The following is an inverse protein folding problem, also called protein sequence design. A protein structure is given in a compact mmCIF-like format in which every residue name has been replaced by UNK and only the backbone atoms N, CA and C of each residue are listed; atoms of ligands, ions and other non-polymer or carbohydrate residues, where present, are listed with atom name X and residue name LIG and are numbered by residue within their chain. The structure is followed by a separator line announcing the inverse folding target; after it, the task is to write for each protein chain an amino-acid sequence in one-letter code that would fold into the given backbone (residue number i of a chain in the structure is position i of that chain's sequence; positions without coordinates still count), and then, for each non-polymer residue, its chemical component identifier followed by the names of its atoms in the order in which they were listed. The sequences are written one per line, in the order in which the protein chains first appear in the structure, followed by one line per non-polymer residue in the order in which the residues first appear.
data_IF_585142526122
#
_entry.id   IF_585142526122
#
_cell.length_a   1.000
_cell.length_b   1.000
_cell.length_c   1.000
_cell.angle_alpha   90.00
_cell.angle_beta   90.00
_cell.angle_gamma   90.00
#
_symmetry.space_group_name_H-M   'P 1'
#
loop_
_entity.id
_entity.type
_entity.pdbx_description
1 polymer ?
#
# COMPACT_ATOMS: atom_id res chain seq x y z
N UNK A 1 8.89 0.23 -31.63
CA UNK A 1 8.97 -1.25 -30.81
C UNK A 1 8.06 -1.39 -29.92
N UNK A 2 7.77 -3.01 -29.92
CA UNK A 2 6.48 -3.29 -29.00
C UNK A 2 7.08 -2.30 -27.48
N UNK A 3 6.14 -1.91 -26.56
CA UNK A 3 6.42 -2.00 -25.48
C UNK A 3 7.36 -2.72 -24.42
N UNK A 4 7.99 -2.76 -23.64
CA UNK A 4 8.13 -3.79 -22.73
C UNK A 4 8.25 -3.65 -21.28
N UNK A 5 7.41 -4.50 -21.02
CA UNK A 5 6.39 -4.19 -19.46
C UNK A 5 7.14 -4.61 -18.41
N UNK A 6 6.83 -4.18 -17.62
CA UNK A 6 8.01 -4.06 -15.82
C UNK A 6 8.10 -5.13 -15.21
N UNK A 7 7.36 -6.15 -15.79
CA UNK A 7 7.65 -7.48 -15.30
C UNK A 7 9.41 -7.90 -16.52
N UNK A 8 9.13 -7.25 -17.85
CA UNK A 8 10.12 -7.79 -18.67
C UNK A 8 11.36 -7.39 -17.98
N UNK A 9 11.51 -5.79 -17.99
CA UNK A 9 12.25 -4.77 -17.22
C UNK A 9 12.99 -5.12 -16.26
N UNK A 10 12.60 -5.61 -15.14
CA UNK A 10 12.89 -5.82 -14.00
C UNK A 10 13.72 -6.64 -14.28
N UNK A 11 13.61 -7.95 -15.13
CA UNK A 11 14.98 -8.76 -15.51
C UNK A 11 16.16 -8.51 -15.69
N UNK A 12 16.00 -7.03 -16.06
CA UNK A 12 17.32 -5.95 -16.87
C UNK A 12 17.51 -5.50 -15.91
N UNK A 13 16.44 -5.53 -15.50
CA UNK A 13 17.41 -4.08 -13.71
C UNK A 13 18.40 -5.13 -13.39
N UNK A 14 17.61 -6.51 -12.83
CA UNK A 14 18.51 -7.65 -11.72
C UNK A 14 19.61 -8.11 -12.62
N UNK A 15 19.85 -7.91 -13.87
CA UNK A 15 21.35 -8.62 -14.38
C UNK A 15 22.38 -7.33 -14.72
N UNK A 16 21.80 -6.18 -14.28
CA UNK A 16 22.67 -4.96 -14.54
C UNK A 16 22.66 -4.64 -13.31
N UNK A 17 22.00 -4.69 -11.66
CA UNK A 17 22.42 -4.08 -10.87
C UNK A 17 22.55 -5.16 -9.75
N UNK A 18 22.42 -6.33 -10.03
CA UNK A 18 22.38 -7.89 -9.22
C UNK A 18 21.19 -7.64 -7.84
N UNK A 19 20.81 -8.32 -6.94
CA UNK A 19 20.17 -7.88 -6.05
C UNK A 19 20.69 -7.75 -4.52
N UNK A 20 20.10 -7.02 -4.26
CA UNK A 20 20.42 -6.31 -2.62
C UNK A 20 19.30 -5.99 -1.64
N UNK A 21 19.11 -7.10 -0.61
CA UNK A 21 18.14 -6.62 0.21
C UNK A 21 17.45 -5.66 0.92
N UNK A 22 18.58 -4.68 1.24
CA UNK A 22 18.18 -3.15 1.94
C UNK A 22 18.53 -2.32 1.10
N UNK A 23 18.41 -2.26 -0.49
CA UNK A 23 18.42 -1.54 -1.62
C UNK A 23 17.18 -0.81 -1.78
N UNK A 24 16.50 0.41 -1.52
CA UNK A 24 15.41 0.66 -2.01
C UNK A 24 14.96 0.64 -3.50
N UNK A 25 16.73 0.25 -4.53
CA UNK A 25 16.22 0.68 -5.57
C UNK A 25 15.74 -0.45 -6.49
N UNK A 26 15.60 -1.58 -6.35
CA UNK A 26 14.43 -2.49 -6.64
C UNK A 26 13.19 -2.54 -6.67
N UNK A 27 12.46 -2.23 -5.22
CA UNK A 27 10.92 -1.16 -5.09
C UNK A 27 10.65 -0.10 -6.23
N UNK A 28 11.70 0.70 -6.22
CA UNK A 28 12.01 1.90 -6.91
C UNK A 28 12.00 1.34 -8.62
N UNK A 29 12.40 0.65 -8.87
CA UNK A 29 12.42 0.42 -10.24
C UNK A 29 11.19 -0.90 -10.59
N UNK A 30 11.04 -1.42 -9.76
CA UNK A 30 9.69 -2.03 -10.28
C UNK A 30 8.11 -1.26 -10.25
N UNK A 31 8.60 -0.16 -9.24
CA UNK A 31 7.03 0.66 -8.96
C UNK A 31 7.36 1.81 -10.63
N UNK A 32 8.50 2.49 -10.76
CA UNK A 32 8.83 3.50 -12.03
C UNK A 32 8.25 2.69 -13.24
N UNK A 33 8.32 1.36 -13.29
CA UNK A 33 8.65 0.49 -15.03
C UNK A 33 7.01 -0.06 -14.63
N UNK A 34 6.09 -0.18 -13.11
CA UNK A 34 4.69 0.15 -13.27
C UNK A 34 3.97 1.56 -13.85
N UNK A 35 4.70 2.43 -13.65
CA UNK A 35 4.00 3.98 -13.91
C UNK A 35 4.26 4.16 -15.33
N UNK A 36 5.49 3.53 -15.99
CA UNK A 36 5.83 3.67 -17.62
C UNK A 36 4.67 2.81 -17.91
N UNK A 37 4.17 1.27 -17.43
CA UNK A 37 3.27 0.85 -18.21
C UNK A 37 1.00 1.26 -18.02
N UNK A 38 1.33 2.54 -17.06
CA UNK A 38 -0.02 2.62 -16.82
C UNK A 38 -0.06 4.24 -17.74
N UNK A 39 1.28 4.64 -17.87
CA UNK A 39 0.90 6.01 -19.24
C UNK A 39 0.92 5.36 -20.26
N UNK A 40 1.48 3.83 -20.71
CA UNK A 40 0.87 3.68 -22.09
C UNK A 40 -0.11 2.72 -22.50
N UNK A 41 -0.64 2.21 -21.50
CA UNK A 41 -1.89 1.45 -21.24
C UNK A 41 -3.42 2.29 -20.67
N UNK A 42 -3.39 3.26 -20.13
CA UNK A 42 -4.34 4.17 -19.79
C UNK A 42 -4.32 5.32 -20.64
N UNK A 43 -4.98 5.56 -21.47
CA UNK A 43 -5.14 6.77 -22.08
C UNK A 43 -5.18 8.17 -20.90
N UNK A 44 -6.19 7.78 -19.70
CA UNK A 44 -6.95 8.60 -19.05
C UNK A 44 -5.40 8.93 -18.53
N UNK A 45 -4.70 7.99 -17.87
CA UNK A 45 -3.70 8.17 -16.90
C UNK A 45 -2.73 9.18 -17.37
N UNK A 46 -2.53 8.63 -18.95
CA UNK A 46 -1.66 9.77 -19.81
C UNK A 46 -2.04 11.32 -20.23
N UNK A 47 -3.55 11.17 -20.00
CA UNK A 47 -4.06 12.80 -20.51
C UNK A 47 -4.17 13.73 -18.99
N UNK A 48 -3.74 12.98 -17.53
CA UNK A 48 -3.62 13.93 -16.84
C UNK A 48 -2.64 14.19 -16.67
N UNK A 49 -1.29 13.22 -16.78
CA UNK A 49 -0.01 13.24 -16.50
C UNK A 49 0.15 14.34 -17.45
N UNK A 50 -0.17 14.71 -18.74
CA UNK A 50 0.03 15.57 -19.48
C UNK A 50 0.02 16.79 -18.99
N UNK A 51 -1.35 16.69 -18.53
CA UNK A 51 -2.47 17.98 -18.38
C UNK A 51 -1.42 18.66 -17.01
N UNK A 52 -0.89 17.67 -16.35
CA UNK A 52 0.07 18.21 -15.12
C UNK A 52 -1.20 17.99 -13.71
N UNK A 53 -2.40 17.49 -14.33
CA UNK A 53 -3.73 17.25 -13.19
C UNK A 53 -3.41 15.47 -12.16
N UNK A 54 -2.34 15.29 -11.90
CA UNK A 54 -1.65 14.28 -11.54
C UNK A 54 0.03 14.67 -11.44
N UNK A 55 0.53 13.95 -9.90
CA UNK A 55 1.99 13.99 -10.44
C UNK A 55 2.41 12.67 -9.26
N UNK A 56 3.52 12.12 -9.56
CA UNK A 56 3.77 11.02 -8.25
C UNK A 56 5.04 11.53 -7.44
N UNK A 57 5.12 10.85 -7.02
CA UNK A 57 6.15 10.65 -5.81
C UNK A 57 7.17 9.08 -5.29
N UNK A 58 8.36 9.13 -5.01
CA UNK A 58 8.61 7.68 -4.14
C UNK A 58 9.15 8.30 -3.00
N UNK A 59 9.17 6.91 -2.53
CA UNK A 59 9.57 7.23 -1.12
C UNK A 59 8.56 7.68 -0.30
N UNK A 60 7.31 7.44 -0.53
CA UNK A 60 6.79 9.05 0.15
C UNK A 60 6.11 8.47 1.74
N UNK A 61 5.76 8.66 3.18
CA UNK A 61 5.66 8.70 4.40
C UNK A 61 4.32 9.05 4.50
N UNK A 62 3.42 7.91 4.43
CA UNK A 62 1.90 7.97 5.21
C UNK A 62 1.99 8.04 6.81
N UNK A 63 1.02 9.18 7.44
CA UNK A 63 0.75 9.24 9.01
C UNK A 63 2.24 9.57 9.76
N UNK A 64 1.98 9.56 11.02
CA UNK A 64 3.17 10.05 12.16
C UNK A 64 3.45 9.45 13.17
N UNK A 65 4.19 9.09 13.25
CA UNK A 65 4.82 8.22 14.83
C UNK A 65 4.87 7.13 14.83
N UNK A 66 4.33 6.45 15.45
CA UNK A 66 4.90 4.64 15.59
C UNK A 66 3.96 4.53 14.25
N UNK A 67 2.82 4.24 14.26
CA UNK A 67 2.07 4.40 12.78
C UNK A 67 2.45 4.57 11.30
N UNK A 68 3.46 5.43 11.28
CA UNK A 68 3.66 6.11 9.90
C UNK A 68 4.48 4.66 8.92
N UNK A 69 4.08 4.77 7.75
CA UNK A 69 4.25 3.62 6.85
C UNK A 69 4.56 4.58 5.76
N UNK A 70 5.84 4.17 5.31
CA UNK A 70 6.87 4.49 3.67
C UNK A 70 6.61 3.56 2.93
N UNK A 71 5.60 4.10 1.80
CA UNK A 71 5.41 3.41 0.55
C UNK A 71 5.99 3.74 -0.61
N UNK A 72 6.59 2.81 -1.62
CA UNK A 72 7.33 3.27 -2.69
C UNK A 72 7.04 3.47 -3.83
N UNK A 73 5.77 4.21 -4.03
CA UNK A 73 5.13 5.20 -4.87
C UNK A 73 3.72 5.52 -4.98
N UNK A 74 3.52 6.90 -4.68
CA UNK A 74 2.11 7.52 -4.67
C UNK A 74 1.35 8.57 -6.47
N UNK A 75 0.76 8.26 -6.27
CA UNK A 75 0.34 9.14 -7.41
C UNK A 75 -1.01 10.00 -6.87
N UNK A 76 -1.14 11.68 -7.61
CA UNK A 76 -2.32 12.07 -7.36
C UNK A 76 -2.28 13.29 -7.34
N UNK A 77 -3.19 14.69 -7.13
CA UNK A 77 -3.12 16.09 -7.70
C UNK A 77 -2.12 16.23 -6.97
N UNK A 78 -1.88 17.42 -7.82
CA UNK A 78 -0.53 18.38 -6.57
C UNK A 78 -0.77 19.01 -6.06
N UNK A 79 0.11 19.27 -4.97
CA UNK A 79 0.14 20.68 -4.31
C UNK A 79 -0.10 22.24 -4.35
N UNK A 80 0.71 22.40 -5.53
CA UNK A 80 1.25 23.27 -6.53
C UNK A 80 1.16 23.25 -7.51
N UNK A 81 0.41 24.47 -7.84
CA UNK A 81 0.56 24.39 -8.97
C UNK A 81 1.86 23.75 -10.27
N UNK A 82 1.84 23.07 -10.78
CA UNK A 82 3.16 22.28 -11.10
C UNK A 82 3.78 22.95 -12.34
N UNK A 83 4.45 23.95 -11.80
CA UNK A 83 5.71 24.63 -12.89
C UNK A 83 7.06 23.53 -13.09
N UNK A 84 6.73 21.93 -13.28
CA UNK A 84 7.65 21.62 -13.54
C UNK A 84 7.84 21.16 -15.05
N UNK A 85 8.74 20.91 -15.56
CA UNK A 85 9.16 19.79 -16.83
C UNK A 85 9.25 19.36 -16.79
N UNK A 86 8.25 18.49 -18.40
CA UNK A 86 8.31 17.19 -18.01
C UNK A 86 9.78 16.55 -18.21
N UNK A 87 10.26 15.57 -17.46
CA UNK A 87 11.41 15.35 -17.79
C UNK A 87 11.51 14.40 -19.38
N UNK A 88 12.78 14.77 -19.69
CA UNK A 88 12.92 14.54 -21.05
C UNK A 88 12.79 12.60 -21.31
N UNK A 89 12.65 11.64 -20.22
CA UNK A 89 12.56 10.59 -20.04
C UNK A 89 10.79 10.28 -20.10
N UNK A 90 10.06 10.32 -18.64
CA UNK A 90 8.95 10.20 -18.78
C UNK A 90 7.44 11.66 -18.76
N UNK A 91 6.28 11.31 -19.28
CA UNK A 91 5.17 12.30 -19.49
C UNK A 91 4.39 12.55 -17.98
N UNK A 92 5.00 11.87 -17.16
CA UNK A 92 4.57 12.60 -15.54
C UNK A 92 5.84 13.67 -15.24
N UNK A 93 5.46 14.35 -14.24
CA UNK A 93 5.95 14.88 -13.59
C UNK A 93 5.95 14.46 -12.21
N UNK A 94 7.27 14.23 -11.30
CA UNK A 94 7.63 14.27 -9.84
C UNK A 94 7.62 15.51 -9.43
N UNK A 95 6.41 14.82 -8.14
CA UNK A 95 6.25 16.30 -7.18
C UNK A 95 4.75 15.73 -5.77
N UNK A 96 4.82 16.33 -5.30
CA UNK A 96 4.39 15.74 -3.97
C UNK A 96 2.99 15.84 -3.65
N UNK A 97 2.01 14.63 -4.32
CA UNK A 97 0.72 14.68 -4.31
C UNK A 97 -0.15 15.49 -2.86
N UNK A 98 -1.53 16.07 -3.45
CA UNK A 98 -1.89 17.13 -2.18
C UNK A 98 -3.05 16.05 -1.79
N UNK A 99 -3.08 14.77 -2.29
CA UNK A 99 -4.13 13.95 -2.45
C UNK A 99 -3.28 12.60 -3.03
N UNK A 100 -3.56 11.46 -1.89
CA UNK A 100 -3.13 10.14 -2.72
C UNK A 100 -4.13 9.45 -3.78
N UNK A 101 -4.35 9.08 -4.85
CA UNK A 101 -5.43 8.60 -5.30
C UNK A 101 -4.64 7.03 -5.75
N UNK A 102 -3.52 6.73 -6.00
CA UNK A 102 -2.68 5.44 -6.37
C UNK A 102 -1.43 5.64 -5.28
N UNK A 103 -1.41 4.13 -4.48
CA UNK A 103 -0.27 3.92 -3.72
C UNK A 103 -0.28 2.60 -4.35
N UNK A 104 1.74 2.51 -4.34
CA UNK A 104 1.61 1.33 -4.35
C UNK A 104 3.14 0.48 -3.77
N UNK A 105 2.89 -0.89 -2.94
CA UNK A 105 4.34 -0.97 -2.14
C UNK A 105 4.54 -2.05 -2.40
N UNK A 106 5.79 -2.19 -3.33
CA UNK A 106 6.74 -3.16 -3.68
C UNK A 106 7.84 -4.12 -2.85
N UNK A 107 7.57 -5.32 -3.02
CA UNK A 107 8.13 -6.23 -2.05
C UNK A 107 8.53 -7.19 -2.69
N UNK A 108 9.40 -8.14 -1.90
CA UNK A 108 10.18 -9.07 -2.33
C UNK A 108 10.26 -10.46 -1.61
N UNK A 109 10.65 -11.87 -2.31
CA UNK A 109 10.85 -12.90 -1.72
C UNK A 109 12.14 -13.45 -2.69
N UNK A 110 13.19 -12.95 -2.24
CA UNK A 110 14.39 -13.79 -2.67
C UNK A 110 15.33 -14.71 -2.07
N UNK A 111 14.78 -14.56 -0.94
CA UNK A 111 15.44 -15.63 0.19
C UNK A 111 14.78 -16.09 1.48
N UNK A 112 14.78 -16.85 1.65
CA UNK A 112 13.86 -17.71 2.90
C UNK A 112 12.72 -17.90 3.20
N UNK A 113 12.05 -18.21 1.85
CA UNK A 113 10.55 -18.02 1.38
C UNK A 113 9.86 -17.99 2.74
N UNK A 114 9.70 -19.11 3.18
CA UNK A 114 8.81 -19.99 4.29
C UNK A 114 8.83 -18.81 5.22
N UNK A 115 10.25 -18.11 5.44
CA UNK A 115 9.44 -17.03 6.78
C UNK A 115 8.92 -15.56 5.82
N UNK A 116 9.35 -15.20 4.71
CA UNK A 116 9.78 -14.27 3.79
C UNK A 116 7.94 -13.78 3.59
N UNK A 117 7.50 -14.89 2.60
CA UNK A 117 6.22 -14.66 2.20
C UNK A 117 4.80 -14.26 2.71
N UNK A 118 4.93 -15.24 4.74
CA UNK A 118 4.01 -14.51 5.45
C UNK A 118 4.16 -13.06 5.77
N UNK A 119 5.95 -12.89 6.13
CA UNK A 119 5.84 -11.65 6.49
C UNK A 119 5.71 -10.21 5.08
N UNK A 120 6.00 -10.20 4.21
CA UNK A 120 5.18 -9.97 2.90
C UNK A 120 3.31 -9.90 2.86
N UNK A 121 2.80 -10.79 3.09
CA UNK A 121 1.38 -10.60 3.16
C UNK A 121 0.95 -9.88 4.33
N UNK A 122 1.58 -10.00 5.48
CA UNK A 122 1.18 -8.79 6.50
C UNK A 122 1.41 -7.67 6.19
N UNK A 123 2.98 -7.62 5.41
CA UNK A 123 3.40 -6.14 5.33
C UNK A 123 2.30 -5.38 4.33
N UNK A 124 2.04 -6.17 3.19
CA UNK A 124 1.07 -5.57 2.35
C UNK A 124 -0.74 -5.15 3.02
N UNK A 125 -0.50 -5.88 3.35
CA UNK A 125 -2.17 -5.85 4.36
C UNK A 125 -1.91 -4.74 5.58
N UNK A 126 -0.96 -4.51 6.06
CA UNK A 126 -0.76 -3.52 6.78
C UNK A 126 -0.31 -1.57 6.23
N UNK A 127 -0.06 -2.17 4.60
CA UNK A 127 -0.06 -1.04 3.83
C UNK A 127 -1.16 -0.61 3.72
N UNK A 128 -2.03 -1.76 2.68
CA UNK A 128 -3.00 -1.09 2.80
C UNK A 128 -4.38 -0.30 3.58
N UNK A 129 -4.73 -1.11 5.28
CA UNK A 129 -4.73 -0.83 6.37
C UNK A 129 -4.67 0.53 6.40
N UNK A 130 -3.07 1.08 6.41
CA UNK A 130 -2.96 2.24 6.99
C UNK A 130 -3.39 3.12 6.03
N UNK A 131 -2.79 2.95 4.62
CA UNK A 131 -3.28 3.84 3.48
C UNK A 131 -4.82 4.79 3.44
N UNK A 132 -5.50 3.71 3.63
CA UNK A 132 -6.84 3.96 3.95
C UNK A 132 -7.34 4.38 4.93
N UNK A 133 -6.82 4.21 6.40
CA UNK A 133 -6.84 5.42 7.19
C UNK A 133 -6.72 7.00 7.01
N UNK A 134 -5.76 7.25 6.35
CA UNK A 134 -5.03 8.26 5.69
C UNK A 134 -5.80 8.91 4.59
N UNK A 135 -6.13 8.15 3.31
CA UNK A 135 -6.58 8.62 2.24
C UNK A 135 -7.22 7.24 1.73
N UNK A 136 -9.05 6.95 2.30
CA UNK A 136 -10.00 5.82 1.82
C UNK A 136 -9.83 5.88 0.92
N UNK A 137 -9.98 7.16 -0.41
CA UNK A 137 -10.58 6.83 -1.74
C UNK A 137 -9.02 5.99 -2.95
N UNK A 138 -7.82 6.37 -1.82
CA UNK A 138 -6.93 5.82 -2.32
C UNK A 138 -6.75 4.18 -3.15
N UNK A 139 -6.59 4.28 -4.10
CA UNK A 139 -6.58 2.93 -4.71
C UNK A 139 -5.27 2.44 -4.47
N UNK A 140 -4.90 1.13 -3.72
CA UNK A 140 -3.90 0.39 -2.89
C UNK A 140 -3.44 -0.67 -4.30
N UNK A 141 -2.23 -1.19 -4.50
CA UNK A 141 -1.21 -2.20 -5.22
C UNK A 141 -0.16 -2.87 -4.29
N UNK A 142 -0.04 -4.29 -4.42
CA UNK A 142 0.98 -4.66 -4.03
C UNK A 142 2.14 -4.87 -5.07
N UNK A 143 3.30 -4.78 -5.62
CA UNK A 143 4.26 -5.56 -6.38
C UNK A 143 5.20 -6.62 -5.77
N UNK A 144 5.11 -7.58 -6.03
CA UNK A 144 6.04 -8.95 -5.79
C UNK A 144 6.96 -9.25 -6.49
N UNK A 145 8.01 -9.91 -6.10
CA UNK A 145 9.03 -10.05 -6.64
C UNK A 145 9.98 -11.46 -5.95
N UNK A 146 9.68 -12.23 -6.94
CA UNK A 146 9.47 -13.58 -6.16
C UNK A 146 10.68 -13.91 -6.78
N UNK A 147 11.58 -15.14 -6.30
CA UNK A 147 12.66 -15.62 -6.47
C UNK A 147 12.37 -17.22 -7.03
N UNK A 148 12.61 -17.55 -7.98
CA UNK A 148 12.48 -19.16 -7.94
C UNK A 148 13.57 -19.92 -8.36
N UNK A 149 15.24 -19.54 -7.86
CA UNK A 149 16.33 -20.24 -8.02
C UNK A 149 16.62 -20.92 -7.04
N UNK A 150 17.13 -21.85 -7.72
CA UNK A 150 17.15 -23.20 -6.41
C UNK A 150 18.72 -23.12 -5.40
N UNK A 151 19.28 -21.92 -6.17
CA UNK A 151 20.42 -21.04 -5.41
C UNK A 151 20.55 -19.75 -5.41
N UNK A 152 21.10 -19.25 -4.39
CA UNK A 152 20.88 -17.98 -4.08
C UNK A 152 21.77 -17.38 -3.28
N UNK A 153 22.89 -16.32 -3.63
CA UNK A 153 24.33 -15.97 -3.02
C UNK A 153 23.56 -14.39 -2.59
N UNK A 154 23.14 -14.44 -1.05
CA UNK A 154 22.87 -13.20 -0.57
C UNK A 154 23.91 -12.08 -0.34
N UNK A 155 23.77 -10.87 -0.86
CA UNK A 155 25.11 -10.20 -0.65
C UNK A 155 25.26 -9.51 1.32
N UNK A 156 24.39 -10.08 2.08
CA UNK A 156 24.36 -10.07 3.09
C UNK A 156 24.88 -10.83 3.43
N UNK A 157 25.56 -11.78 3.35
CA UNK A 157 26.28 -13.37 3.63
C UNK A 157 27.92 -13.48 3.26
N UNK A 158 28.39 -14.59 3.81
CA UNK A 158 29.97 -14.07 3.54
C UNK A 158 30.67 -14.51 2.36
N UNK A 159 31.24 -14.54 1.50
CA UNK A 159 31.75 -14.62 -0.15
C UNK A 159 31.88 -16.33 0.36
N UNK A 160 31.44 -17.06 -0.65
CA UNK A 160 30.71 -18.87 -0.48
C UNK A 160 29.96 -18.97 0.40
N UNK A 161 29.02 -18.08 1.23
CA UNK A 161 27.51 -18.56 1.77
C UNK A 161 26.71 -18.37 1.06
N UNK A 162 26.48 -19.88 -0.23
CA UNK A 162 24.99 -19.66 -1.26
C UNK A 162 24.46 -20.59 -0.37
N UNK A 163 22.79 -19.84 -0.49
CA UNK A 163 21.96 -20.12 -0.04
C UNK A 163 21.07 -21.90 -0.75
N UNK A 164 21.09 -22.58 -0.36
CA UNK A 164 19.97 -23.46 -1.60
C UNK A 164 18.49 -23.82 -1.01
N UNK A 165 17.73 -23.40 -1.82
CA UNK A 165 16.42 -23.22 -1.70
C UNK A 165 15.68 -24.93 -2.00
N UNK A 166 15.19 -25.85 -1.12
CA UNK A 166 14.87 -26.88 -1.12
C UNK A 166 13.57 -26.63 -1.56
N UNK A 167 12.70 -27.42 -2.23
CA UNK A 167 11.35 -27.44 -2.91
C UNK A 167 11.26 -25.96 -3.44
N UNK A 168 11.86 -25.02 -3.91
CA UNK A 168 11.52 -23.91 -4.44
C UNK A 168 10.48 -23.91 -5.19
N UNK A 169 10.32 -24.47 -6.09
CA UNK A 169 9.04 -24.82 -7.12
C UNK A 169 7.78 -24.41 -5.91
N UNK A 170 7.50 -25.44 -4.99
CA UNK A 170 6.68 -25.62 -4.29
C UNK A 170 6.30 -24.57 -3.23
N UNK A 171 7.41 -23.69 -2.88
CA UNK A 171 7.10 -22.74 -1.94
C UNK A 171 6.90 -21.30 -3.00
N UNK A 172 7.11 -21.17 -4.42
CA UNK A 172 6.90 -20.47 -5.07
C UNK A 172 5.66 -20.28 -5.25
N UNK A 173 4.78 -21.39 -5.57
CA UNK A 173 3.54 -22.03 -5.95
C UNK A 173 2.72 -21.32 -4.62
N UNK A 174 3.12 -21.50 -3.14
CA UNK A 174 2.65 -21.37 -1.75
C UNK A 174 2.28 -20.46 -1.82
N UNK A 175 3.65 -19.32 -2.34
CA UNK A 175 3.80 -17.91 -1.71
C UNK A 175 2.72 -17.05 -3.00
N UNK A 176 2.35 -17.76 -4.47
CA UNK A 176 1.25 -17.66 -5.46
C UNK A 176 0.17 -17.37 -5.02
N UNK A 177 -0.05 -18.56 -4.57
CA UNK A 177 -1.30 -18.81 -3.83
C UNK A 177 -1.62 -17.91 -2.82
N UNK A 178 -0.73 -17.98 -1.56
CA UNK A 178 -1.38 -16.77 -0.54
C UNK A 178 -1.81 -15.58 -0.76
N UNK A 179 -0.96 -14.96 -2.26
CA UNK A 179 -1.17 -13.97 -2.40
C UNK A 179 -2.47 -14.44 -3.62
N UNK A 180 -2.89 -14.72 -4.36
CA UNK A 180 -4.26 -15.01 -4.91
C UNK A 180 -5.25 -14.84 -4.18
N UNK A 181 -5.00 -15.48 -2.55
CA UNK A 181 -6.04 -15.92 -1.86
C UNK A 181 -6.57 -14.40 -0.92
N UNK A 182 -5.42 -13.22 -0.85
CA UNK A 182 -6.05 -11.93 -0.18
C UNK A 182 -6.96 -11.82 -0.72
N UNK A 183 -8.12 -11.10 0.82
CA UNK A 183 -9.31 -10.36 0.67
C UNK A 183 -8.62 -9.09 -0.26
N UNK A 184 -9.70 -8.85 -1.06
CA UNK A 184 -9.40 -7.87 -1.97
C UNK A 184 -10.88 -6.14 -1.47
N UNK A 185 -10.50 -4.96 -2.18
CA UNK A 185 -11.65 -3.69 -1.87
C UNK A 185 -12.85 -4.21 -3.32
N UNK A 186 -12.43 -5.30 -4.40
CA UNK A 186 -13.04 -5.25 -5.04
C UNK A 186 -13.69 -4.06 -6.17
N UNK A 187 -12.97 -2.89 -6.00
CA UNK A 187 -13.52 -1.53 -6.33
C UNK A 187 -14.57 -0.52 -5.34
N UNK A 188 -14.76 -1.26 -4.07
CA UNK A 188 -15.23 -0.24 -2.83
C UNK A 188 -14.02 0.23 -2.00
N UNK A 189 -14.34 0.98 -1.24
CA UNK A 189 -13.47 1.94 -0.34
C UNK A 189 -13.70 0.49 0.90
N UNK A 190 -12.47 0.07 1.12
CA UNK A 190 -12.00 -0.87 2.00
C UNK A 190 -10.60 -1.12 2.20
N UNK A 191 -10.37 -1.35 3.54
CA UNK A 191 -9.00 -1.52 4.02
C UNK A 191 -8.02 -2.76 3.43
N UNK A 192 -9.09 -3.06 2.66
CA UNK A 192 -8.05 -4.15 1.70
C UNK A 192 -7.31 -3.79 0.61
N UNK A 193 -6.77 -4.37 -0.02
CA UNK A 193 -5.67 -4.03 -1.15
C UNK A 193 -6.68 -4.17 -2.39
N UNK A 194 -6.09 -3.28 -3.70
CA UNK A 194 -7.23 -3.47 -4.68
C UNK A 194 -6.72 -4.42 -5.98
N UNK A 195 -5.07 -4.45 -5.50
CA UNK A 195 -4.78 -5.64 -6.70
C UNK A 195 -3.14 -5.76 -5.98
N UNK A 196 -2.82 -7.22 -6.44
CA UNK A 196 -1.26 -7.61 -6.04
C UNK A 196 -1.02 -8.61 -7.34
N UNK A 197 0.18 -8.07 -8.12
CA UNK A 197 0.92 -8.68 -9.12
C UNK A 197 2.00 -9.12 -8.54
N UNK A 198 2.27 -10.18 -8.68
CA UNK A 198 3.99 -11.52 -8.94
C UNK A 198 4.27 -11.62 -10.00
N UNK A 199 6.03 -11.26 -10.12
CA UNK A 199 6.55 -11.27 -11.08
C UNK A 199 7.51 -12.31 -10.35
N UNK A 200 7.52 -13.61 -11.07
CA UNK A 200 8.63 -14.53 -10.60
C UNK A 200 10.08 -14.71 -11.59
N UNK A 201 11.04 -14.70 -11.21
CA UNK A 201 12.49 -14.49 -11.90
C UNK A 201 13.21 -15.61 -11.12
N UNK A 202 14.19 -16.39 -11.94
CA UNK A 202 14.96 -17.61 -11.52
C UNK A 202 16.14 -16.68 -12.02
N UNK A 203 16.49 -16.38 -10.76
CA UNK A 203 17.87 -15.23 -10.64
C UNK A 203 18.39 -15.85 -9.16
N UNK A 204 19.95 -16.06 -9.46
CA UNK A 204 20.83 -16.67 -8.54
C UNK A 204 21.48 -15.36 -7.91
N UNK A 205 22.11 -14.56 -8.11
CA UNK A 205 22.96 -13.56 -7.63
C UNK A 205 24.13 -14.09 -7.72
N UNK A 206 24.40 -14.95 -8.57
CA UNK A 206 26.10 -15.47 -8.41
C UNK A 206 26.59 -14.71 -9.51
N UNK A 207 27.95 -14.78 -9.48
CA UNK A 207 29.47 -14.22 -10.35
C UNK A 207 29.43 -15.41 -11.68
N UNK A 208 28.69 -16.45 -12.00
CA UNK A 208 28.54 -17.70 -12.74
C UNK A 208 28.32 -16.89 -14.09
N UNK A 209 27.43 -16.17 -14.75
CA UNK A 209 27.13 -15.81 -16.36
C UNK A 209 26.19 -16.88 -16.30
N UNK A 210 25.28 -16.90 -15.48
CA UNK A 210 23.86 -17.33 -15.44
C UNK A 210 23.10 -15.86 -15.65
N UNK A 211 22.31 -15.86 -16.93
CA UNK A 211 21.46 -14.18 -16.86
C UNK A 211 19.75 -14.62 -16.24
N UNK A 212 19.24 -13.73 -15.04
CA UNK A 212 18.55 -13.63 -15.06
C UNK A 212 17.70 -13.89 -16.02
N UNK A 213 16.35 -14.61 -15.65
CA UNK A 213 14.82 -14.81 -16.05
C UNK A 213 13.96 -14.84 -15.79
N UNK A 214 12.56 -14.07 -16.98
CA UNK A 214 11.76 -13.88 -16.31
C UNK A 214 10.75 -15.53 -16.95
N UNK A 215 10.25 -16.14 -15.50
CA UNK A 215 9.51 -17.38 -15.32
C UNK A 215 7.75 -17.23 -15.71
N UNK A 216 7.43 -17.75 -16.83
CA UNK A 216 5.94 -17.40 -17.28
C UNK A 216 5.87 -18.51 -17.22
N UNK A 217 6.22 -20.25 -16.88
CA UNK A 217 5.65 -20.97 -17.07
C UNK A 217 5.15 -21.53 -15.55
N UNK A 218 4.19 -22.32 -14.87
CA UNK A 218 3.93 -22.61 -12.97
C UNK A 218 5.48 -22.80 -13.28
N UNK A 219 5.71 -22.60 -11.44
CA UNK A 219 4.32 -22.03 -10.74
C UNK A 219 4.47 -20.68 -10.66
N UNK A 220 4.58 -19.64 -11.83
CA UNK A 220 4.22 -18.57 -12.23
C UNK A 220 2.79 -18.28 -12.07
N UNK A 221 1.98 -17.37 -12.23
CA UNK A 221 1.55 -16.35 -12.55
C UNK A 221 1.13 -16.68 -13.54
N UNK A 222 -0.09 -17.38 -14.33
CA UNK A 222 -0.70 -17.93 -15.48
C UNK A 222 -2.02 -16.41 -16.09
N UNK A 223 -1.92 -16.21 -17.23
CA UNK A 223 -2.05 -14.86 -17.67
C UNK A 223 -3.73 -14.76 -17.27
N UNK A 224 -4.73 -15.91 -16.62
CA UNK A 224 -5.92 -15.61 -16.08
C UNK A 224 -5.98 -15.46 -14.76
N UNK A 225 -4.66 -15.54 -14.08
CA UNK A 225 -4.73 -15.20 -12.53
C UNK A 225 -4.36 -13.94 -12.38
N UNK A 226 -5.58 -13.50 -11.08
CA UNK A 226 -5.51 -12.06 -10.73
C UNK A 226 -4.23 -11.78 -10.35
N UNK A 227 -3.25 -12.32 -9.85
CA UNK A 227 -2.02 -11.95 -9.04
C UNK A 227 -0.83 -11.90 -10.70
N UNK A 228 -1.35 -12.02 -11.56
CA UNK A 228 -0.63 -12.03 -12.89
C UNK A 228 -0.44 -10.58 -13.15
N UNK A 229 0.88 -10.12 -13.59
CA UNK A 229 1.34 -8.55 -13.66
C UNK A 229 0.29 -7.80 -14.60
N UNK A 230 -0.14 -8.34 -15.90
CA UNK A 230 -1.00 -7.55 -16.87
C UNK A 230 -2.54 -7.46 -16.06
N UNK A 231 -2.82 -8.80 -15.39
CA UNK A 231 -4.40 -8.40 -15.08
C UNK A 231 -4.33 -7.86 -13.79
N UNK A 232 -3.05 -7.50 -12.71
CA UNK A 232 -2.65 -6.69 -11.50
C UNK A 232 -3.01 -5.14 -12.52
N UNK A 233 -2.58 -4.87 -13.54
CA UNK A 233 -2.21 -3.55 -13.61
C UNK A 233 -3.38 -3.41 -14.15
N UNK A 234 -4.52 -4.09 -15.01
CA UNK A 234 -5.65 -3.65 -15.49
C UNK A 234 -6.76 -3.46 -14.72
N UNK A 235 -6.54 -4.18 -13.33
CA UNK A 235 -7.39 -4.15 -11.60
C UNK A 235 -6.74 -2.56 -11.52
N UNK A 236 -5.75 -1.85 -11.59
CA UNK A 236 -5.42 -0.86 -11.38
C UNK A 236 -5.62 0.35 -12.02
N UNK A 237 -5.69 0.19 -13.39
CA UNK A 237 -5.95 0.85 -14.54
C UNK A 237 -7.66 1.36 -14.29
N UNK A 238 -8.62 -0.04 -14.42
CA UNK A 238 -10.11 -0.09 -14.05
C UNK A 238 -10.54 0.66 -12.86
N UNK A 239 -9.89 0.70 -11.70
CA UNK A 239 -10.05 1.39 -10.03
C UNK A 239 -9.73 2.25 -10.47
N UNK A 240 -8.52 3.03 -10.91
CA UNK A 240 -8.25 4.58 -10.72
C UNK A 240 -9.08 5.12 -11.82
N UNK A 241 -9.38 4.60 -12.93
CA UNK A 241 -10.05 5.59 -13.95
C UNK A 241 -11.45 5.50 -13.59
N UNK A 242 -12.06 3.99 -12.84
CA UNK A 242 -13.47 4.81 -12.59
C UNK A 242 -13.85 5.65 -11.38
N UNK A 243 -12.61 5.70 -9.86
CA UNK A 243 -12.75 6.44 -9.64
C UNK A 243 -12.20 7.77 -9.05
N UNK A 244 -11.27 7.96 -9.88
CA UNK A 244 -10.99 9.10 -9.90
C UNK A 244 -10.48 10.00 -11.31
N UNK A 245 -10.34 9.32 -12.03
CA UNK A 245 -10.09 9.72 -13.27
C UNK A 245 -11.23 10.08 -14.53
N UNK A 246 -12.15 9.30 -14.54
CA UNK A 246 -13.72 9.37 -15.28
C UNK A 246 -15.30 9.64 -14.54
N UNK A 247 -14.73 8.61 -13.62
CA UNK A 247 -16.03 8.42 -12.90
C UNK A 247 -16.11 9.42 -11.46
N UNK A 248 -17.67 9.47 -11.02
CA UNK A 248 -17.89 10.30 -9.43
C UNK A 248 -16.35 9.71 -8.21
N UNK A 249 -15.32 11.00 -7.62
CA UNK A 249 -14.96 10.36 -6.39
C UNK A 249 -15.32 9.42 -5.73
N UNK A 250 -15.12 8.84 -4.95
CA UNK A 250 -16.10 7.70 -3.97
C UNK A 250 -16.41 9.29 -2.68
N UNK A 251 -17.71 9.27 -2.12
CA UNK A 251 -17.96 10.05 -1.42
C UNK A 251 -17.39 9.48 0.05
N UNK A 252 -16.03 10.52 0.30
CA UNK A 252 -15.65 10.20 1.75
C UNK A 252 -15.93 10.89 2.90
N UNK A 253 -17.57 11.83 2.20
CA UNK A 253 -18.02 12.59 3.41
C UNK A 253 -18.50 12.02 4.59
N UNK A 254 -18.71 10.85 4.26
CA UNK A 254 -19.38 9.75 5.53
C UNK A 254 -18.57 8.88 6.14
N UNK A 255 -17.63 8.87 5.61
CA UNK A 255 -15.98 8.14 6.65
C UNK A 255 -15.02 9.34 7.62
N UNK A 256 -15.16 10.66 6.78
CA UNK A 256 -15.28 11.94 7.44
C UNK A 256 -15.51 12.18 8.89
N UNK A 257 -17.09 12.09 8.42
CA UNK A 257 -17.99 11.69 9.34
C UNK A 257 -17.86 10.84 10.77
N UNK A 258 -17.07 9.76 10.28
CA UNK A 258 -17.13 9.09 10.89
C UNK A 258 -15.75 8.89 12.02
N UNK A 259 -14.94 9.29 11.16
CA UNK A 259 -13.31 9.51 11.96
C UNK A 259 -13.90 11.07 12.98
N UNK A 260 -14.36 11.78 12.35
CA UNK A 260 -14.77 13.33 13.36
C UNK A 260 -15.73 12.59 14.66
N UNK A 261 -16.37 11.83 14.32
CA UNK A 261 -17.41 11.46 15.42
C UNK A 261 -16.23 10.50 16.50
N UNK A 262 -15.42 9.90 16.36
CA UNK A 262 -14.42 9.03 16.60
C UNK A 262 -13.26 9.70 17.60
N UNK A 263 -12.90 10.53 16.76
CA UNK A 263 -11.94 11.83 17.35
C UNK A 263 -13.06 12.35 18.42
N UNK A 264 -14.25 12.47 17.88
CA UNK A 264 -14.57 13.25 19.42
C UNK A 264 -15.28 12.56 20.42
N UNK A 265 -15.94 11.42 19.96
CA UNK A 265 -15.68 10.01 21.28
C UNK A 265 -14.02 9.84 21.87
N UNK A 266 -12.96 9.87 21.93
CA UNK A 266 -11.78 9.64 22.14
C UNK A 266 -11.59 10.66 23.01
N UNK A 267 -11.81 12.39 22.34
CA UNK A 267 -11.86 13.39 23.42
C UNK A 267 -12.83 12.94 24.66
N UNK A 268 -13.90 13.00 24.30
CA UNK A 268 -14.72 12.77 25.71
C UNK A 268 -14.11 11.81 26.60
N UNK A 269 -13.82 10.68 25.95
CA UNK A 269 -13.15 9.78 27.43
C UNK A 269 -12.69 10.11 28.37
N UNK A 270 -11.34 11.06 27.22
CA UNK A 270 -10.16 11.27 28.10
C UNK A 270 -11.07 12.58 29.33
N UNK A 271 -12.12 13.80 28.80
CA UNK A 271 -12.51 14.35 29.58
C UNK A 271 -13.54 13.73 31.07
N UNK A 272 -13.96 12.82 30.45
CA UNK A 272 -14.77 11.75 31.74
C UNK A 272 -13.90 11.50 32.35
N UNK A 273 -12.69 10.72 32.24
CA UNK A 273 -11.84 10.60 32.95
C UNK A 273 -11.13 11.31 33.79
N UNK A 274 -11.03 12.58 33.34
CA UNK A 274 -10.73 13.74 34.14
C UNK A 274 -11.23 13.76 35.17
N UNK A 275 -12.69 13.70 34.59
CA UNK A 275 -13.82 14.47 35.64
C UNK A 275 -13.53 13.31 37.11
N UNK A 276 -13.87 12.13 36.38
CA UNK A 276 -13.93 11.09 37.54
C UNK A 276 -12.95 11.21 38.33
N UNK A 277 -11.76 11.44 38.03
CA UNK A 277 -10.24 11.31 38.73
C UNK A 277 -10.53 12.50 39.94
N UNK A 278 -11.01 13.59 39.39
CA UNK A 278 -11.32 14.60 40.24
C UNK A 278 -12.58 14.46 41.48
N UNK A 279 -13.66 13.69 41.25
CA UNK A 279 -14.68 13.28 41.88
C UNK A 279 -14.19 11.95 42.74
N UNK A 280 -13.47 11.36 42.29
CA UNK A 280 -13.10 10.69 43.35
C UNK A 280 -11.44 11.14 44.73
N UNK A 281 -11.15 12.01 44.17
CA UNK A 281 -10.68 13.04 45.33
C UNK A 281 -11.45 13.85 46.29
N UNK A 282 -12.14 14.29 45.72
CA UNK A 282 -13.06 14.78 46.24
C UNK A 282 -13.64 14.65 47.43
N UNK A 283 -14.36 12.78 47.02
CA UNK A 283 -14.90 11.54 47.96
C UNK A 283 -14.00 11.10 48.93
N UNK A 284 -12.69 11.25 48.91
CA UNK A 284 -11.36 10.86 49.69
C UNK A 284 -11.43 11.75 50.59
N UNK A 285 -11.47 12.99 49.96
CA UNK A 285 -11.33 14.19 51.54
C UNK A 285 -12.32 14.52 51.85
N UNK A 286 -13.64 14.03 51.64
CA UNK A 286 -14.97 14.16 52.03
C UNK A 286 -15.78 15.62 52.09
N UNK A 287 -15.26 15.95 50.44
CA UNK A 287 -15.79 17.68 49.99
C UNK A 287 -16.51 17.43 48.89
N UNK A 288 -17.51 16.71 48.69
CA UNK A 288 -18.00 16.60 47.01
C UNK A 288 -18.34 17.78 46.65
N UNK A 289 -18.07 18.33 45.75
CA UNK A 289 -18.53 19.35 44.86
C UNK A 289 -19.45 18.68 43.75
N UNK A 290 -20.76 19.63 43.76
CA UNK A 290 -21.97 19.29 43.32
C UNK A 290 -21.53 19.62 41.53
N UNK A 291 -20.65 20.55 41.14
CA UNK A 291 -20.14 20.92 40.07
C UNK A 291 -19.40 19.75 39.30
N UNK A 292 -18.35 19.41 40.13
CA UNK A 292 -18.31 18.40 39.47
C UNK A 292 -18.65 17.13 39.08
N UNK A 293 -19.66 16.69 39.94
CA UNK A 293 -20.55 15.93 39.23
C UNK A 293 -21.40 16.22 37.99
N UNK A 294 -22.31 17.36 38.48
CA UNK A 294 -22.96 17.51 36.74
C UNK A 294 -22.01 17.56 35.78
N UNK A 295 -20.76 18.39 35.67
CA UNK A 295 -19.66 18.15 34.71
C UNK A 295 -19.32 16.20 34.42
N UNK A 296 -19.52 15.35 35.12
CA UNK A 296 -19.45 13.98 35.10
C UNK A 296 -20.60 13.25 34.36
N UNK A 297 -21.83 14.14 34.55
CA UNK A 297 -23.21 14.03 33.83
C UNK A 297 -23.29 14.31 32.84
N UNK A 298 -22.55 15.63 32.65
CA UNK A 298 -22.41 16.68 31.29
C UNK A 298 -21.91 15.19 29.97
N UNK A 299 -20.67 15.13 30.58
CA UNK A 299 -19.55 14.23 29.41
C UNK A 299 -20.07 12.79 29.39
N UNK A 300 -20.91 12.35 30.15
CA UNK A 300 -21.77 11.41 30.07
C UNK A 300 -22.87 11.35 28.55
N UNK A 301 -23.57 12.31 29.48
CA UNK A 301 -24.65 12.29 28.00
C UNK A 301 -24.15 12.43 26.94
N UNK A 302 -22.62 13.59 26.95
CA UNK A 302 -22.23 13.96 25.39
C UNK A 302 -21.60 12.37 24.72
N UNK A 303 -21.00 11.87 25.53
CA UNK A 303 -20.67 10.56 25.15
C UNK A 303 -21.64 9.56 24.75
N UNK A 304 -22.55 9.31 25.03
CA UNK A 304 -23.84 8.76 24.96
C UNK A 304 -24.48 9.12 23.58
N UNK A 305 -24.80 10.50 23.15
CA UNK A 305 -25.24 11.38 21.99
C UNK A 305 -24.10 10.81 20.91
N UNK A 306 -23.04 10.61 20.84
CA UNK A 306 -21.63 10.28 20.11
C UNK A 306 -21.94 8.74 19.88
N UNK A 307 -21.76 7.93 20.54
CA UNK A 307 -22.10 6.64 20.75
C UNK A 307 -23.72 6.13 19.37
N UNK A 308 -24.57 6.67 19.90
CA UNK A 308 -25.87 6.73 19.42
C UNK A 308 -25.80 7.34 17.75
N UNK A 309 -24.94 8.27 17.52
CA UNK A 309 -24.46 8.72 16.58
C UNK A 309 -23.67 8.32 15.51
N UNK A 310 -22.66 7.12 16.21
CA UNK A 310 -21.79 5.50 15.39
C UNK A 310 -23.03 4.81 15.56
N UNK A 311 -23.44 4.30 16.12
CA UNK A 311 -24.78 3.21 16.04
C UNK A 311 -25.66 3.50 15.17
N UNK A 312 -26.25 4.43 15.01
CA UNK A 312 -27.42 4.73 13.74
C UNK A 312 -26.43 4.93 12.35
N UNK A 313 -25.00 5.04 12.28
CA UNK A 313 -24.37 4.56 10.84
C UNK A 313 -24.24 3.26 10.75
N UNK A 314 -23.98 2.40 11.74
CA UNK A 314 -24.03 1.36 11.31
C UNK A 314 -24.92 0.53 11.23
N UNK A 315 -26.34 0.56 11.31
CA UNK A 315 -27.70 0.47 11.47
C UNK A 315 -28.40 0.79 10.34
N UNK A 316 -27.57 1.42 9.22
CA UNK A 316 -28.32 1.50 7.70
C UNK A 316 -27.60 1.26 6.80
N UNK A 317 -26.21 0.20 7.11
CA UNK A 317 -25.68 -1.00 6.05
C UNK A 317 -25.97 -2.02 6.04
#
# INVERSE_FOLDING_TARGET
MSHQYGDERIVEWLNDNQYHPRSPAHGSASCLYLLDDLLEESDKFREAAESGEIVYQEDFTVGEGPSKWNTDLVVGPPTDDVQVTIGDDRTIAEGTPEEIWLAIDAKSVMTEHGKARRNRQRDINSFADIMHRHYPGAVTGGLLLINTAERFKSPLRDEGDITEHDRIESLVEETVEMFRDIDRAEGDVSPNVDGVGCVVVDHTNLDDGEETTLVTDPPAPQEDDIVHYHRFLEILIDTLESRWLTGAPPDLSELRELEDLHTTLDRQVVELAHAAHILGDEIEDGDVNEETIERLESEVAEIEVVVESIESEYEDD
#
